data_IF_454805868301
#
_entry.id   IF_454805868301
#
_cell.length_a   1.000
_cell.length_b   1.000
_cell.length_c   1.000
_cell.angle_alpha   90.00
_cell.angle_beta   90.00
_cell.angle_gamma   90.00
#
_symmetry.space_group_name_H-M   'P 1'
#
loop_
_entity.id
_entity.type
_entity.pdbx_description
1 polymer ?
#
# COMPACT_ATOMS: atom_id res chain seq x y z
N UNK A 1 15.98 15.69 9.06
CA UNK A 1 15.00 14.93 9.10
C UNK A 1 14.25 15.39 10.48
N UNK A 2 14.68 14.57 11.87
CA UNK A 2 13.89 14.52 12.57
C UNK A 2 12.58 15.66 13.14
N UNK A 3 13.83 17.13 12.80
CA UNK A 3 13.07 18.35 13.26
C UNK A 3 11.40 18.65 11.75
N UNK A 4 11.39 17.94 10.62
CA UNK A 4 10.29 18.03 9.62
C UNK A 4 9.17 17.29 10.47
N UNK A 5 9.75 15.81 10.60
CA UNK A 5 8.54 15.08 11.28
C UNK A 5 8.02 15.39 12.24
N UNK A 6 9.00 16.11 13.86
CA UNK A 6 7.92 16.75 14.72
C UNK A 6 7.49 17.86 14.64
N UNK A 7 7.53 18.91 13.40
CA UNK A 7 7.26 19.79 13.17
C UNK A 7 5.34 19.22 12.51
N UNK A 8 5.68 18.74 11.23
CA UNK A 8 4.64 17.94 10.56
C UNK A 8 3.85 17.17 11.64
N UNK A 9 4.21 16.36 12.30
CA UNK A 9 3.16 15.71 13.63
C UNK A 9 2.77 16.91 14.17
N UNK A 10 2.99 17.49 14.93
CA UNK A 10 2.90 19.00 15.75
C UNK A 10 0.92 19.36 15.19
N UNK A 11 1.80 20.10 13.77
CA UNK A 11 0.79 20.23 12.66
C UNK A 11 -0.44 19.45 12.78
N UNK A 12 -0.35 18.04 12.52
CA UNK A 12 -1.17 17.65 12.14
C UNK A 12 -1.90 16.93 13.39
N UNK A 13 -1.47 17.07 14.49
CA UNK A 13 -2.34 16.78 15.69
C UNK A 13 -3.03 18.19 16.45
N UNK A 14 -2.50 19.52 15.91
CA UNK A 14 -3.27 20.35 16.56
C UNK A 14 -4.44 20.81 15.33
N UNK A 15 -4.43 20.37 14.46
CA UNK A 15 -5.70 20.18 13.16
C UNK A 15 -6.79 19.19 13.43
N UNK A 16 -5.88 17.89 14.23
CA UNK A 16 -6.97 16.67 14.76
C UNK A 16 -7.70 16.95 16.05
N UNK A 17 -7.05 17.47 17.03
CA UNK A 17 -7.37 18.19 18.27
C UNK A 17 -9.21 18.63 18.10
N UNK A 18 -8.61 19.55 16.88
CA UNK A 18 -10.45 21.33 16.92
C UNK A 18 -11.44 19.43 15.66
N UNK A 19 -12.67 19.79 16.72
CA UNK A 19 -13.63 18.96 15.95
C UNK A 19 -13.87 20.03 14.46
N UNK A 20 -13.83 20.61 14.07
CA UNK A 20 -14.09 21.39 12.83
C UNK A 20 -13.39 20.76 12.23
N UNK A 21 -11.96 20.69 12.32
CA UNK A 21 -11.31 20.47 11.49
C UNK A 21 -10.88 18.59 11.06
N UNK A 22 -11.35 18.38 12.35
CA UNK A 22 -10.44 16.58 12.04
C UNK A 22 -10.93 15.16 11.66
N UNK A 23 -12.50 15.71 10.76
CA UNK A 23 -13.50 15.30 10.07
C UNK A 23 -12.72 15.26 8.67
N UNK A 24 -11.98 16.72 8.17
CA UNK A 24 -11.73 16.78 6.72
C UNK A 24 -9.83 16.42 7.18
N UNK A 25 -9.07 16.26 8.08
CA UNK A 25 -7.94 15.76 7.73
C UNK A 25 -7.99 14.38 7.65
N UNK A 26 -9.14 13.81 7.98
CA UNK A 26 -9.14 12.18 7.77
C UNK A 26 -9.96 11.74 6.42
N UNK A 27 -10.77 12.48 6.31
CA UNK A 27 -10.82 12.58 4.91
C UNK A 27 -9.57 12.81 3.58
N UNK A 28 -8.71 14.47 4.11
CA UNK A 28 -7.85 14.29 3.21
C UNK A 28 -6.65 13.34 3.38
N UNK A 29 -6.55 12.32 4.32
CA UNK A 29 -5.09 11.25 4.97
C UNK A 29 -6.03 10.38 3.54
N UNK A 30 -7.18 9.88 4.16
CA UNK A 30 -8.05 9.19 3.21
C UNK A 30 -7.90 9.10 1.89
N UNK A 31 -7.93 10.01 1.05
CA UNK A 31 -8.23 10.96 -0.43
C UNK A 31 -6.40 10.29 -0.90
N UNK A 32 -5.60 10.89 0.14
CA UNK A 32 -4.13 10.80 -0.17
C UNK A 32 -3.95 9.16 -0.19
N UNK A 33 -4.18 8.17 0.51
CA UNK A 33 -4.08 7.11 0.37
C UNK A 33 -4.43 6.11 -0.43
N UNK A 34 -5.92 6.83 -0.69
CA UNK A 34 -6.64 6.11 -1.73
C UNK A 34 -6.33 6.04 -3.22
N UNK A 35 -5.83 7.44 -3.58
CA UNK A 35 -5.08 7.79 -4.68
C UNK A 35 -4.08 7.15 -5.24
N UNK A 36 -3.06 7.01 -4.23
CA UNK A 36 -1.74 6.27 -4.46
C UNK A 36 -1.85 4.61 -4.14
N UNK A 37 -3.30 4.26 -4.26
CA UNK A 37 -3.00 2.84 -3.50
C UNK A 37 -2.15 1.74 -4.83
N UNK A 38 -1.96 2.42 -6.20
CA UNK A 38 -1.08 1.49 -6.93
C UNK A 38 -0.02 1.33 -6.48
N UNK A 39 0.73 2.23 -5.41
CA UNK A 39 1.68 2.34 -4.69
C UNK A 39 2.40 0.86 -4.25
N UNK A 40 0.94 0.14 -4.20
CA UNK A 40 1.35 -1.62 -3.84
C UNK A 40 1.64 -2.20 -4.75
N UNK A 41 1.80 -1.62 -6.14
CA UNK A 41 2.19 -2.38 -6.85
C UNK A 41 4.00 -3.11 -7.23
N UNK A 42 4.38 -3.73 -7.92
CA UNK A 42 6.30 -4.15 -7.75
C UNK A 42 6.49 -2.90 -8.80
N UNK A 43 5.69 -2.62 -9.89
CA UNK A 43 6.26 -1.49 -10.51
C UNK A 43 4.92 0.09 -10.30
N UNK A 44 5.73 0.56 -9.94
CA UNK A 44 5.03 1.62 -9.41
C UNK A 44 5.19 3.07 -10.45
N UNK A 45 4.04 3.65 -11.50
CA UNK A 45 4.22 4.42 -12.11
C UNK A 45 4.85 5.79 -11.59
N UNK A 46 6.12 6.84 -11.63
CA UNK A 46 6.26 7.63 -10.93
C UNK A 46 5.00 9.25 -11.11
N UNK A 47 4.83 9.19 -12.36
CA UNK A 47 3.90 9.57 -12.79
C UNK A 47 2.79 10.16 -12.73
N UNK A 48 1.97 8.97 -11.69
CA UNK A 48 0.33 8.70 -11.19
C UNK A 48 0.36 8.71 -10.02
N UNK A 49 1.36 8.16 -9.23
CA UNK A 49 1.97 8.29 -8.02
C UNK A 49 2.95 9.09 -7.25
N UNK A 50 2.46 9.70 -5.81
CA UNK A 50 3.59 10.33 -4.74
C UNK A 50 4.58 9.69 -4.62
N UNK A 51 5.90 10.38 -4.51
CA UNK A 51 7.14 9.84 -4.58
C UNK A 51 7.34 9.11 -3.16
N UNK A 52 8.14 8.30 -3.28
CA UNK A 52 8.60 7.50 -2.27
C UNK A 52 8.98 8.07 -0.71
N UNK A 53 10.15 9.34 -0.80
CA UNK A 53 10.13 10.06 0.02
C UNK A 53 8.25 10.65 1.03
N UNK A 54 7.41 11.27 -0.15
CA UNK A 54 6.52 11.70 0.48
C UNK A 54 5.59 10.36 1.48
N UNK A 55 5.83 9.28 0.98
CA UNK A 55 5.04 8.36 1.85
C UNK A 55 5.69 7.79 3.10
N UNK A 56 6.84 7.53 3.26
CA UNK A 56 8.12 7.19 3.89
C UNK A 56 7.81 8.74 5.08
N UNK A 57 7.80 9.65 4.77
CA UNK A 57 7.55 10.98 5.97
C UNK A 57 6.22 11.08 6.13
N UNK A 58 5.37 10.79 5.50
CA UNK A 58 3.33 9.98 5.81
C UNK A 58 3.63 8.95 6.95
N UNK A 59 4.43 7.74 6.32
CA UNK A 59 4.52 6.57 7.41
C UNK A 59 5.17 7.46 9.02
N UNK A 60 6.16 8.11 9.45
CA UNK A 60 7.13 8.69 10.11
C UNK A 60 5.24 9.40 10.97
N UNK A 61 4.90 10.42 10.03
CA UNK A 61 4.28 11.10 11.29
C UNK A 61 3.11 9.86 11.21
N UNK A 62 2.19 9.61 10.93
CA UNK A 62 1.23 8.45 10.95
C UNK A 62 1.58 7.70 12.29
N UNK A 63 2.83 7.03 12.25
CA UNK A 63 2.99 6.55 13.58
C UNK A 63 3.68 7.13 14.64
N UNK A 64 3.87 8.39 14.36
CA UNK A 64 4.09 9.49 15.75
C UNK A 64 2.38 9.82 16.17
N UNK A 65 1.21 10.12 15.27
CA UNK A 65 0.36 10.36 15.95
C UNK A 65 -0.87 9.16 16.46
N UNK A 66 -0.29 7.69 16.08
CA UNK A 66 -0.41 6.32 16.75
C UNK A 66 0.28 6.34 18.41
N UNK A 67 1.18 6.92 18.38
CA UNK A 67 2.19 6.87 19.83
C UNK A 67 1.23 6.80 20.61
N UNK A 68 0.11 7.75 21.06
CA UNK A 68 -0.80 7.78 22.15
C UNK A 68 -1.32 6.45 22.42
N UNK A 69 -1.91 5.92 21.78
CA UNK A 69 -2.77 4.68 21.61
C UNK A 69 -1.98 3.07 21.27
N UNK A 70 -0.87 3.24 20.91
CA UNK A 70 0.20 1.93 20.04
C UNK A 70 1.01 1.94 21.73
N UNK A 71 0.61 1.95 23.05
CA UNK A 71 1.65 1.67 24.00
C UNK A 71 1.90 0.11 24.34
N UNK A 72 2.91 -0.39 24.71
CA UNK A 72 3.56 -1.26 25.20
C UNK A 72 2.39 -2.62 25.67
N UNK A 73 1.76 -1.98 27.01
CA UNK A 73 0.39 -2.91 26.84
C UNK A 73 -1.13 -3.01 26.21
N UNK A 74 -0.78 -2.31 24.91
CA UNK A 74 -2.16 -2.32 24.48
C UNK A 74 -3.38 -2.24 25.34
N UNK A 75 -3.37 -0.88 25.73
CA UNK A 75 -4.28 -0.79 26.49
C UNK A 75 -5.52 0.38 25.73
N UNK A 76 -5.52 0.47 24.73
CA UNK A 76 -6.59 0.85 24.18
C UNK A 76 -7.31 0.16 22.92
N UNK A 77 -7.02 -1.69 22.93
CA UNK A 77 -6.65 -2.25 21.84
C UNK A 77 -8.26 -2.37 21.43
N UNK A 78 -8.89 -2.22 22.58
CA UNK A 78 -10.41 -2.34 22.65
C UNK A 78 -11.01 -1.19 21.74
N UNK A 79 -10.28 -0.49 21.57
CA UNK A 79 -11.03 1.05 20.65
C UNK A 79 -10.65 0.30 19.08
N UNK A 80 -10.13 -0.40 18.42
CA UNK A 80 -9.71 -0.68 17.17
C UNK A 80 -10.41 -2.15 16.65
N UNK A 81 -11.37 -1.11 15.86
CA UNK A 81 -12.08 -2.63 15.37
C UNK A 81 -11.95 -3.23 14.54
N UNK A 82 -12.27 -4.44 14.09
CA UNK A 82 -11.73 -5.16 13.45
C UNK A 82 -12.67 -4.96 11.80
N UNK A 83 -14.10 -4.60 12.50
CA UNK A 83 -15.27 -4.24 11.11
C UNK A 83 -14.80 -3.46 10.28
N UNK A 84 -14.33 -2.17 10.89
CA UNK A 84 -13.67 -1.14 9.89
C UNK A 84 -12.76 -1.88 8.51
N UNK A 85 -11.91 -2.81 8.57
CA UNK A 85 -11.93 -3.50 6.99
C UNK A 85 -12.85 -3.55 5.98
N UNK A 86 -13.80 -4.08 6.88
CA UNK A 86 -15.39 -4.37 5.66
C UNK A 86 -16.10 -3.57 5.60
N UNK A 87 -16.15 -2.69 6.61
CA UNK A 87 -17.48 -1.12 6.45
C UNK A 87 -16.81 0.26 6.53
N UNK A 88 -15.52 0.81 6.64
CA UNK A 88 -15.19 1.72 6.54
C UNK A 88 -15.95 2.64 5.19
N UNK A 89 -15.78 3.73 5.36
CA UNK A 89 -16.52 4.90 3.88
C UNK A 89 -15.59 5.71 3.40
N UNK A 90 -14.30 5.47 4.13
CA UNK A 90 -12.92 6.19 3.72
C UNK A 90 -11.74 5.63 2.84
N UNK A 91 -11.53 4.54 3.56
CA UNK A 91 -10.31 3.60 2.87
C UNK A 91 -11.15 2.86 1.90
N UNK A 92 -10.38 2.73 1.17
CA UNK A 92 -11.01 1.42 0.08
C UNK A 92 -9.92 0.10 0.11
N UNK A 93 -10.28 -0.70 0.91
CA UNK A 93 -9.64 -1.92 1.86
C UNK A 93 -10.00 -3.02 0.95
N UNK A 94 -11.63 -2.92 0.14
CA UNK A 94 -11.85 -4.23 -0.35
C UNK A 94 -10.99 -4.37 -1.35
N UNK A 95 -10.29 -6.05 -2.01
CA UNK A 95 -9.62 -5.97 -2.59
C UNK A 95 -7.99 -6.13 -2.18
N UNK A 96 -7.91 -6.01 -0.93
CA UNK A 96 -6.09 -6.42 -0.24
C UNK A 96 -6.00 -7.52 -0.05
N UNK A 97 -5.43 -7.95 -0.72
CA UNK A 97 -4.76 -9.40 -0.45
C UNK A 97 -4.68 -9.69 1.28
N UNK A 98 -5.52 -10.75 1.92
CA UNK A 98 -5.10 -10.72 3.23
C UNK A 98 -4.95 -11.95 3.31
N UNK A 99 -3.84 -11.37 4.67
CA UNK A 99 -3.22 -12.48 4.92
C UNK A 99 -3.11 -13.86 5.03
N UNK A 100 -4.39 -14.02 5.22
CA UNK A 100 -5.23 -15.66 5.27
C UNK A 100 -6.12 -16.13 4.74
N UNK A 101 -7.09 -15.15 3.65
CA UNK A 101 -8.10 -15.13 3.22
C UNK A 101 -7.72 -14.95 1.63
N UNK A 102 -8.74 -15.51 0.80
CA UNK A 102 -8.74 -15.59 -0.65
C UNK A 102 -9.55 -14.46 -1.16
N UNK A 103 -9.27 -13.54 -1.85
CA UNK A 103 -10.48 -12.88 -2.62
C UNK A 103 -12.02 -13.12 -2.61
N UNK A 104 -12.10 -14.28 -3.45
CA UNK A 104 -13.36 -15.00 -2.95
C UNK A 104 -13.77 -15.71 -1.86
N UNK A 105 -13.10 -15.98 -0.89
CA UNK A 105 -13.92 -16.25 0.58
C UNK A 105 -14.19 -14.91 1.19
N UNK A 106 -13.30 -13.85 1.21
CA UNK A 106 -13.44 -12.12 1.66
C UNK A 106 -14.86 -12.10 1.22
N UNK A 107 -15.22 -12.52 -0.13
CA UNK A 107 -16.64 -11.35 -0.96
C UNK A 107 -17.38 -12.82 -0.29
N UNK A 108 -17.47 -14.01 -0.24
CA UNK A 108 -18.11 -14.96 0.15
C UNK A 108 -18.95 -14.44 1.31
N UNK A 109 -17.88 -14.08 2.72
CA UNK A 109 -18.17 -13.49 4.09
C UNK A 109 -19.46 -12.24 3.83
N UNK A 110 -18.71 -11.15 2.65
CA UNK A 110 -19.70 -10.16 3.34
C UNK A 110 -20.64 -10.28 2.27
N UNK A 111 -21.17 -11.17 1.07
CA UNK A 111 -22.61 -11.55 0.85
C UNK A 111 -23.35 -12.10 2.33
N UNK A 112 -23.05 -13.09 2.90
CA UNK A 112 -23.53 -13.85 3.99
C UNK A 112 -24.34 -13.15 5.27
N UNK A 113 -23.49 -12.01 5.24
CA UNK A 113 -23.97 -10.92 6.32
C UNK A 113 -24.77 -9.81 5.55
N UNK A 114 -24.70 -9.77 4.69
CA UNK A 114 -26.27 -8.69 4.11
C UNK A 114 -28.00 -9.29 4.71
N UNK A 115 -27.89 -8.70 5.60
CA UNK A 115 -29.80 -9.15 6.04
C UNK A 115 -31.06 -8.74 4.81
N UNK A 116 -30.43 -8.22 4.22
CA UNK A 116 -31.63 -7.70 2.52
C UNK A 116 -32.34 -9.19 1.89
N UNK A 117 -31.56 -10.43 2.33
CA UNK A 117 -31.64 -11.29 1.31
C UNK A 117 -32.50 -12.81 1.54
N UNK A 118 -32.47 -12.63 2.98
CA UNK A 118 -33.46 -13.75 3.20
C UNK A 118 -34.65 -13.45 3.55
N UNK A 119 -35.79 -13.82 2.70
CA UNK A 119 -37.00 -13.51 2.21
C UNK A 119 -37.45 -14.39 0.53
N UNK A 120 -36.79 -15.23 0.47
CA UNK A 120 -37.97 -15.98 -0.35
C UNK A 120 -36.95 -16.95 -1.15
N UNK A 121 -37.27 -18.49 -0.46
CA UNK A 121 -37.16 -20.00 -1.36
C UNK A 121 -37.45 -19.79 -2.49
N UNK A 122 -36.54 -20.39 -3.32
CA UNK A 122 -36.85 -21.52 -4.88
C UNK A 122 -35.04 -22.29 -4.97
N UNK A 123 -35.12 -23.40 -4.42
CA UNK A 123 -34.28 -24.60 -5.03
C UNK A 123 -34.83 -24.70 -6.89
N UNK A 124 -33.71 -24.98 -7.22
CA UNK A 124 -33.77 -25.31 -8.42
C UNK A 124 -33.55 -24.83 -9.46
N UNK A 125 -32.08 -24.62 -10.05
CA UNK A 125 -31.33 -24.62 -11.25
C UNK A 125 -29.76 -24.57 -11.05
N UNK A 126 -28.84 -25.14 -10.64
CA UNK A 126 -27.59 -24.87 -10.20
C UNK A 126 -26.90 -26.20 -11.15
N UNK A 127 -27.69 -26.96 -11.84
CA UNK A 127 -26.67 -28.22 -12.59
C UNK A 127 -26.74 -28.10 -14.07
N UNK A 128 -27.23 -26.74 -14.42
CA UNK A 128 -27.03 -26.62 -16.38
C UNK A 128 -25.93 -25.59 -16.41
N UNK A 129 -25.74 -24.58 -15.55
CA UNK A 129 -24.32 -24.06 -16.26
C UNK A 129 -23.34 -24.60 -16.30
N UNK A 130 -22.72 -25.19 -15.67
CA UNK A 130 -21.20 -25.36 -15.09
C UNK A 130 -20.87 -27.03 -16.99
N UNK A 131 -21.68 -26.97 -17.89
CA UNK A 131 -21.28 -27.74 -18.77
C UNK A 131 -21.36 -27.04 -19.99
N UNK A 132 -21.32 -25.32 -20.30
CA UNK A 132 -21.24 -24.61 -21.55
C UNK A 132 -19.72 -23.77 -21.68
N UNK A 133 -19.08 -23.85 -21.15
CA UNK A 133 -17.86 -23.15 -21.30
C UNK A 133 -17.00 -23.50 -20.97
N UNK A 134 -16.73 -24.57 -21.64
CA UNK A 134 -15.64 -25.17 -21.97
C UNK A 134 -15.23 -25.61 -23.78
N UNK A 135 -16.28 -24.58 -24.63
CA UNK A 135 -15.46 -24.38 -25.94
C UNK A 135 -16.44 -22.91 -26.14
N UNK A 136 -15.00 -22.34 -26.72
CA UNK A 136 -14.50 -21.94 -27.32
C UNK A 136 -13.37 -20.47 -26.96
N UNK A 137 -12.13 -21.14 -27.46
CA UNK A 137 -10.94 -20.24 -28.09
C UNK A 137 -11.27 -20.00 -29.59
N UNK A 138 -10.54 -18.83 -29.66
CA UNK A 138 -10.21 -18.19 -30.71
C UNK A 138 -11.66 -17.42 -31.68
N UNK A 139 -11.61 -16.20 -31.72
CA UNK A 139 -12.00 -14.78 -32.85
C UNK A 139 -11.57 -13.50 -32.43
N UNK A 140 -11.19 -12.74 -33.21
CA UNK A 140 -11.10 -11.30 -32.74
C UNK A 140 -12.28 -10.62 -33.05
N UNK A 141 -13.44 -9.95 -32.06
CA UNK A 141 -13.95 -8.89 -32.35
C UNK A 141 -14.21 -7.21 -31.80
N UNK A 142 -13.43 -6.56 -32.28
CA UNK A 142 -13.60 -5.40 -31.21
C UNK A 142 -15.30 -4.78 -31.43
N UNK A 143 -15.78 -3.88 -30.54
CA UNK A 143 -16.66 -3.05 -30.62
C UNK A 143 -17.03 -2.78 -28.98
N UNK A 144 -17.32 -1.38 -28.85
CA UNK A 144 -17.60 -0.56 -27.40
C UNK A 144 -19.00 -0.64 -27.22
N UNK A 145 -19.37 -0.85 -26.23
CA UNK A 145 -20.61 0.02 -25.06
C UNK A 145 -20.29 -0.11 -24.13
N UNK A 146 -21.01 1.02 -23.62
CA UNK A 146 -20.98 1.56 -22.57
C UNK A 146 -20.93 1.15 -21.04
N UNK A 147 -20.27 1.34 -20.45
CA UNK A 147 -20.87 1.26 -18.43
C UNK A 147 -21.92 2.00 -18.16
N UNK A 148 -23.15 1.25 -18.11
CA UNK A 148 -24.21 1.88 -17.25
C UNK A 148 -23.40 1.66 -15.99
N UNK A 149 -23.43 3.04 -15.70
CA UNK A 149 -23.25 2.88 -13.64
C UNK A 149 -24.75 1.96 -13.47
N UNK A 150 -25.21 1.26 -12.73
CA UNK A 150 -25.96 0.80 -12.16
C UNK A 150 -26.18 1.56 -10.84
N UNK A 151 -26.19 2.71 -10.28
CA UNK A 151 -26.86 3.13 -9.19
C UNK A 151 -27.63 2.66 -8.91
N UNK A 152 -27.91 1.39 -7.52
CA UNK A 152 -28.68 1.12 -7.04
C UNK A 152 -28.47 0.33 -6.08
N UNK A 153 -27.54 1.26 -4.47
CA UNK A 153 -27.11 0.88 -3.61
C UNK A 153 -27.95 1.14 -2.57
N UNK A 154 -28.90 1.33 -1.74
CA UNK A 154 -29.69 1.69 -0.63
C UNK A 154 -28.77 2.07 0.63
N UNK A 155 -29.08 3.34 1.12
CA UNK A 155 -27.64 4.45 1.71
C UNK A 155 -27.63 3.37 2.71
N UNK A 156 -26.33 2.93 2.77
CA UNK A 156 -25.64 2.17 3.79
C UNK A 156 -25.38 2.98 4.93
N UNK A 157 -25.97 3.17 6.03
CA UNK A 157 -25.53 3.77 7.55
C UNK A 157 -24.39 4.21 7.57
N UNK A 158 -23.49 5.16 7.81
CA UNK A 158 -22.55 5.32 7.72
C UNK A 158 -21.91 5.25 8.63
N UNK A 159 -21.43 3.76 9.09
CA UNK A 159 -20.96 3.52 10.70
C UNK A 159 -19.68 4.17 10.74
N UNK A 160 -19.42 5.71 11.92
CA UNK A 160 -19.09 6.16 12.21
C UNK A 160 -17.96 5.10 13.37
N UNK A 161 -16.44 5.10 12.91
CA UNK A 161 -15.65 4.81 13.56
C UNK A 161 -14.77 6.07 14.57
N UNK A 162 -13.72 5.28 15.48
CA UNK A 162 -13.61 5.88 16.47
C UNK A 162 -12.49 6.35 15.93
N UNK A 163 -11.65 7.76 16.01
CA UNK A 163 -10.47 8.62 15.87
C UNK A 163 -9.30 7.46 15.37
N UNK A 164 -9.29 6.53 17.03
CA UNK A 164 -8.33 5.50 17.24
C UNK A 164 -8.23 4.91 16.01
N UNK A 165 -9.68 3.95 15.98
CA UNK A 165 -10.06 3.09 15.06
C UNK A 165 -9.34 3.86 13.17
N UNK A 166 -9.66 4.54 13.08
CA UNK A 166 -9.64 4.96 11.79
C UNK A 166 -7.84 5.37 11.98
N UNK A 167 -7.11 6.31 11.94
CA UNK A 167 -6.05 6.40 12.74
C UNK A 167 -4.86 5.22 12.56
N UNK A 168 -5.47 3.93 13.34
CA UNK A 168 -4.26 2.57 13.52
C UNK A 168 -4.71 2.35 11.73
N UNK A 169 -5.78 1.80 11.02
CA UNK A 169 -6.01 1.52 9.71
C UNK A 169 -5.08 2.53 8.42
N UNK A 170 -5.52 4.19 8.78
CA UNK A 170 -4.75 4.60 7.90
C UNK A 170 -3.42 4.68 7.85
N UNK A 171 -2.79 4.81 9.28
CA UNK A 171 -1.18 4.13 9.38
C UNK A 171 -0.90 2.85 8.85
N UNK A 172 -1.86 2.05 9.10
CA UNK A 172 -1.71 0.28 8.86
C UNK A 172 -1.77 0.81 7.30
N UNK A 173 -2.13 1.12 6.40
CA UNK A 173 -2.08 1.23 4.53
C UNK A 173 -1.26 1.91 4.63
N UNK A 174 -1.03 3.50 5.39
CA UNK A 174 0.49 4.02 4.69
C UNK A 174 1.79 3.08 4.79
N UNK A 175 1.63 2.59 6.03
CA UNK A 175 2.83 1.86 6.26
C UNK A 175 3.18 1.25 5.06
N UNK A 176 2.32 0.36 4.40
CA UNK A 176 2.32 -0.61 3.40
C UNK A 176 2.85 -0.21 1.89
N UNK A 177 2.34 1.27 2.13
CA UNK A 177 2.37 1.94 0.73
C UNK A 177 3.86 2.76 0.89
N UNK A 178 4.34 2.94 1.66
CA UNK A 178 5.76 3.79 2.17
C UNK A 178 6.54 2.75 2.73
N UNK A 179 6.89 2.88 3.81
CA UNK A 179 7.77 1.89 4.18
C UNK A 179 8.05 0.76 3.87
N UNK A 180 7.39 -0.17 3.54
CA UNK A 180 7.27 -1.13 3.79
C UNK A 180 7.63 -1.37 1.62
N UNK A 181 7.00 -0.59 1.12
CA UNK A 181 7.13 -0.33 -0.86
C UNK A 181 9.09 0.13 -0.73
N UNK A 182 9.05 1.11 -0.15
CA UNK A 182 10.58 2.01 0.23
C UNK A 182 11.90 0.44 0.77
N UNK A 183 11.40 -0.65 1.20
CA UNK A 183 12.22 -1.72 1.82
C UNK A 183 12.77 -2.35 1.05
N UNK A 184 11.46 -2.40 -0.09
CA UNK A 184 11.06 -3.71 -0.37
C UNK A 184 12.24 -2.92 -2.39
N UNK A 185 11.74 -1.56 -2.19
CA UNK A 185 12.91 -1.10 -3.70
C UNK A 185 13.92 -0.80 -3.50
N UNK A 186 14.38 -0.81 -2.47
CA UNK A 186 15.57 -0.42 -1.41
C UNK A 186 16.32 -1.65 -1.86
N UNK A 187 15.53 -2.76 -1.49
CA UNK A 187 16.18 -4.52 -1.72
C UNK A 187 17.10 -5.05 -3.28
N UNK A 188 15.29 -4.48 -4.19
CA UNK A 188 15.69 -4.55 -5.93
C UNK A 188 17.18 -3.58 -5.99
N UNK A 189 16.96 -2.38 -5.89
CA UNK A 189 18.22 -1.57 -6.38
C UNK A 189 19.30 -1.81 -5.56
N UNK A 190 19.18 -2.65 -4.49
CA UNK A 190 20.84 -3.04 -4.09
C UNK A 190 20.93 -4.28 -4.81
N UNK A 191 19.76 -5.08 -5.45
CA UNK A 191 20.39 -6.32 -6.19
C UNK A 191 20.75 -6.08 -7.37
N UNK A 192 20.13 -4.88 -8.63
CA UNK A 192 20.40 -4.44 -9.36
C UNK A 192 21.64 -3.67 -9.65
N UNK A 193 21.93 -2.98 -8.81
CA UNK A 193 23.60 -2.64 -8.54
C UNK A 193 24.53 -3.57 -8.45
N UNK A 194 24.69 -4.98 -7.53
CA UNK A 194 25.28 -5.87 -7.86
C UNK A 194 25.28 -6.29 -9.19
N UNK A 195 24.41 -6.62 -10.08
CA UNK A 195 24.25 -7.27 -11.47
C UNK A 195 24.63 -6.20 -11.90
N UNK A 196 25.13 -4.87 -12.31
CA UNK A 196 25.49 -3.98 -12.75
C UNK A 196 26.73 -3.68 -12.60
N UNK A 197 26.77 -3.83 -11.73
CA UNK A 197 28.95 -4.18 -11.48
C UNK A 197 29.26 -5.58 -12.13
N UNK A 198 28.65 -6.54 -11.83
CA UNK A 198 29.06 -7.39 -12.66
C UNK A 198 29.15 -7.64 -14.27
N UNK A 199 28.66 -6.74 -15.06
CA UNK A 199 28.26 -6.60 -16.12
C UNK A 199 29.30 -5.41 -16.72
N UNK A 200 29.26 -4.66 -15.72
CA UNK A 200 30.05 -4.04 -16.14
C UNK A 200 32.07 -4.36 -16.29
N UNK A 201 32.27 -5.20 -15.26
CA UNK A 201 33.61 -6.44 -14.85
C UNK A 201 34.05 -6.95 -16.01
N UNK A 202 32.52 -7.78 -16.31
CA UNK A 202 32.27 -8.43 -18.24
C UNK A 202 33.25 -7.43 -18.97
N UNK A 203 32.58 -6.44 -19.02
CA UNK A 203 32.46 -4.99 -20.30
C UNK A 203 33.85 -4.67 -20.33
N UNK A 204 34.38 -4.45 -19.12
CA UNK A 204 36.09 -3.95 -19.05
C UNK A 204 36.88 -4.79 -19.49
N UNK A 205 36.22 -6.27 -18.94
CA UNK A 205 37.42 -7.73 -19.42
C UNK A 205 37.40 -7.43 -20.92
N UNK A 206 36.31 -7.42 -21.82
CA UNK A 206 36.32 -7.28 -23.35
C UNK A 206 37.11 -6.50 -23.77
N UNK A 207 36.70 -5.42 -23.38
CA UNK A 207 37.48 -4.13 -23.77
C UNK A 207 38.77 -4.15 -23.69
N UNK A 208 39.74 -5.07 -22.65
CA UNK A 208 40.77 -4.91 -22.38
C UNK A 208 41.25 -6.10 -23.21
N UNK A 209 40.74 -7.33 -23.67
CA UNK A 209 41.22 -7.97 -24.97
C UNK A 209 40.71 -7.38 -26.22
N UNK A 210 40.03 -6.89 -26.70
CA UNK A 210 39.54 -6.52 -27.82
C UNK A 210 38.80 -4.81 -27.67
N UNK A 211 39.69 -3.51 -28.22
CA UNK A 211 39.34 -1.87 -28.12
C UNK A 211 38.44 -2.27 -28.89
N UNK A 212 36.93 -1.98 -28.53
CA UNK A 212 35.91 -1.56 -29.97
C UNK A 212 35.42 -0.26 -29.34
N UNK A 213 34.98 0.96 -29.79
CA UNK A 213 34.36 2.05 -29.58
C UNK A 213 33.33 1.75 -29.25
N UNK A 214 32.80 0.56 -29.32
CA UNK A 214 31.28 0.55 -28.84
C UNK A 214 31.33 0.11 -27.18
N UNK A 215 32.02 -0.84 -27.03
CA UNK A 215 32.40 -1.43 -25.78
C UNK A 215 32.62 -0.07 -24.79
N UNK A 216 33.24 1.02 -25.03
CA UNK A 216 33.46 2.02 -24.57
C UNK A 216 32.19 3.16 -24.37
N UNK A 217 31.11 2.98 -25.53
CA UNK A 217 30.19 3.73 -25.09
C UNK A 217 29.33 3.18 -24.36
N UNK A 218 29.15 1.78 -24.37
CA UNK A 218 28.55 1.20 -23.16
C UNK A 218 28.68 1.07 -22.02
N UNK A 219 30.31 0.79 -21.73
CA UNK A 219 30.64 0.97 -20.28
C UNK A 219 30.40 2.47 -19.51
N UNK A 220 30.47 3.49 -20.30
CA UNK A 220 30.32 4.92 -20.46
C UNK A 220 28.77 4.83 -19.86
N UNK A 221 27.82 4.55 -20.90
CA UNK A 221 26.42 4.21 -20.00
C UNK A 221 26.71 3.59 -18.73
N UNK A 222 26.82 2.59 -18.54
CA UNK A 222 26.45 1.97 -17.55
C UNK A 222 27.23 2.21 -16.46
N UNK A 223 28.58 3.38 -16.49
CA UNK A 223 29.03 3.98 -15.35
C UNK A 223 27.98 5.19 -14.64
N UNK A 224 27.55 5.62 -15.50
CA UNK A 224 26.69 6.90 -15.39
C UNK A 224 25.39 6.43 -14.61
N UNK A 225 24.70 5.08 -14.87
CA UNK A 225 23.82 4.50 -14.70
C UNK A 225 23.65 4.45 -13.30
N UNK A 226 24.91 3.35 -13.01
CA UNK A 226 25.69 2.50 -11.30
C UNK A 226 25.90 4.21 -10.63
N UNK A 227 25.90 5.45 -11.71
CA UNK A 227 25.95 6.48 -10.29
C UNK A 227 24.46 6.77 -10.23
N UNK A 228 23.65 6.92 -10.73
CA UNK A 228 22.48 7.24 -10.61
C UNK A 228 21.71 6.23 -9.10
N UNK A 229 22.12 4.92 -9.78
CA UNK A 229 21.52 3.95 -8.28
C UNK A 229 22.63 4.44 -7.27
N UNK A 230 23.69 4.56 -7.30
CA UNK A 230 24.52 4.97 -5.96
C UNK A 230 23.92 6.05 -5.21
N UNK A 231 22.90 6.92 -6.07
CA UNK A 231 22.73 8.32 -5.63
C UNK A 231 21.23 8.07 -4.41
N UNK A 232 20.71 6.97 -5.64
CA UNK A 232 19.25 6.17 -5.03
C UNK A 232 19.09 5.96 -3.48
N UNK A 233 20.37 5.40 -3.87
CA UNK A 233 20.70 4.04 -2.67
C UNK A 233 21.35 4.63 -1.54
N UNK A 234 21.97 5.85 -1.52
CA UNK A 234 22.51 6.85 -0.50
C UNK A 234 21.03 7.72 0.01
N UNK A 235 20.30 7.91 -0.96
CA UNK A 235 18.87 8.41 -0.38
C UNK A 235 18.19 7.48 0.19
N UNK A 236 17.99 6.58 0.27
CA UNK A 236 17.00 5.48 0.72
C UNK A 236 17.92 4.91 2.21
N UNK A 237 19.22 4.66 2.32
CA UNK A 237 20.21 4.79 3.65
C UNK A 237 19.49 5.76 4.98
N UNK A 238 19.59 7.13 3.91
CA UNK A 238 19.38 8.57 4.29
C UNK A 238 18.01 8.22 5.27
N UNK A 239 17.01 7.71 4.59
CA UNK A 239 15.79 8.02 4.97
C UNK A 239 15.23 6.82 6.10
N UNK A 240 15.34 5.71 5.62
CA UNK A 240 15.53 4.19 6.18
C UNK A 240 16.58 4.32 7.39
N UNK A 241 18.01 4.25 7.11
CA UNK A 241 18.74 3.72 8.68
C UNK A 241 19.08 4.97 9.20
N UNK A 242 18.97 6.07 8.81
CA UNK A 242 19.69 6.84 10.03
C UNK A 242 18.64 7.98 10.53
N UNK A 243 17.33 7.43 10.08
CA UNK A 243 15.96 8.16 10.86
C UNK A 243 16.00 7.44 12.18
N UNK A 244 16.61 8.30 12.78
CA UNK A 244 15.78 7.73 14.60
C UNK A 244 14.36 7.56 15.03
N UNK A 245 13.10 8.36 14.10
CA UNK A 245 12.20 7.62 14.28
C UNK A 245 11.94 6.09 13.31
N UNK A 246 12.89 5.68 13.21
CA UNK A 246 12.43 3.92 12.78
C UNK A 246 13.16 3.08 13.73
N UNK A 247 13.67 3.65 15.38
CA UNK A 247 13.94 2.69 16.30
C UNK A 247 12.59 2.17 16.61
N UNK A 248 11.49 2.60 15.90
CA UNK A 248 9.66 1.73 15.76
C UNK A 248 9.65 0.65 15.00
N UNK A 249 11.21 -0.31 14.64
CA UNK A 249 11.06 -1.66 14.71
C UNK A 249 10.02 -2.04 15.87
N UNK A 250 9.60 -2.09 16.97
CA UNK A 250 8.83 -2.33 17.75
C UNK A 250 7.12 -1.71 17.72
N UNK A 251 7.14 -0.87 17.15
CA UNK A 251 5.89 -0.07 17.13
C UNK A 251 5.48 -0.58 15.65
N UNK A 252 6.23 -0.83 14.62
CA UNK A 252 5.87 -1.72 13.29
C UNK A 252 5.70 -3.00 13.50
N UNK A 253 6.11 -3.38 14.18
CA UNK A 253 5.93 -5.16 14.65
C UNK A 253 4.83 -5.14 16.02
N UNK A 254 4.47 -3.99 16.51
CA UNK A 254 3.49 -4.38 17.40
C UNK A 254 2.14 -4.47 16.64
N UNK A 255 2.16 -2.97 15.47
CA UNK A 255 1.11 -2.73 14.70
C UNK A 255 0.82 -3.90 13.28
N UNK A 256 1.76 -4.66 12.94
CA UNK A 256 1.80 -5.97 12.39
C UNK A 256 1.19 -7.08 13.12
N UNK A 257 1.81 -6.73 14.62
CA UNK A 257 1.11 -8.03 15.32
C UNK A 257 -0.22 -7.97 15.81
N UNK A 258 -0.37 -6.67 15.95
CA UNK A 258 -2.10 -6.04 15.94
C UNK A 258 -2.82 -6.76 14.89
N UNK A 259 -2.62 -6.32 13.99
CA UNK A 259 -2.79 -6.68 12.69
C UNK A 259 -3.53 -8.07 12.54
N UNK A 260 -2.54 -8.68 12.59
CA UNK A 260 -2.55 -10.63 12.54
C UNK A 260 -3.33 -11.13 13.26
N UNK A 261 -3.61 -10.41 14.84
CA UNK A 261 -4.53 -11.08 16.06
C UNK A 261 -6.27 -10.11 15.88
N UNK A 262 -6.27 -8.91 14.76
CA UNK A 262 -7.19 -8.56 14.21
C UNK A 262 -8.12 -9.85 13.77
N UNK A 263 -9.17 -10.46 14.33
CA UNK A 263 -9.90 -11.44 13.48
C UNK A 263 -10.94 -10.70 12.62
N UNK A 264 -10.92 -10.89 11.19
CA UNK A 264 -10.97 -10.87 10.11
C UNK A 264 -12.31 -11.34 9.71
#
# INVERSE_FOLDING_TARGET
MNNLYDGLAEVMLILLKSTDTRERVLEYLAEVININASRAHIQVDPITCASSGTFVNLSAVMLRLCEPFLDANLTKRDKIDAKYVHYSNRLKISGLTALHASSEEVAEWLNSKNPAKTGSTNQYNDDQKRLQQSQEASSSGSNNAGELSNENSAPAEKTKYSFICECFFMTARVLNLGLLKAFSDFKHLVQDISRCEDALSTLKAMQERAPTPQAELDINRLEKEMELYSQEKFCYEAQILRVGPFSYCFEVSLLLSMLAHVPI
#
